data_IF_698156134218
#
_entry.id   IF_698156134218
#
_cell.length_a   1.000
_cell.length_b   1.000
_cell.length_c   1.000
_cell.angle_alpha   90.00
_cell.angle_beta   90.00
_cell.angle_gamma   90.00
#
_symmetry.space_group_name_H-M   'P 1'
#
loop_
_entity.id
_entity.type
_entity.pdbx_description
1 polymer ?
#
# COMPACT_ATOMS: atom_id res chain seq x y z
N UNK A 1 -16.68 7.91 0.06
CA UNK A 1 -15.42 7.66 -0.56
C UNK A 1 -15.12 8.37 -1.76
N UNK A 2 -14.00 9.55 -1.76
CA UNK A 2 -14.41 10.10 -3.39
C UNK A 2 -12.72 9.44 -4.24
N UNK A 3 -13.52 8.30 -4.97
CA UNK A 3 -12.64 7.57 -5.71
C UNK A 3 -12.20 8.64 -7.44
N UNK A 4 -13.00 9.81 -7.30
CA UNK A 4 -12.75 10.45 -8.67
C UNK A 4 -11.21 11.41 -8.41
N UNK A 5 -11.02 11.83 -7.08
CA UNK A 5 -9.64 11.78 -6.60
C UNK A 5 -8.58 11.09 -6.59
N UNK A 6 -8.70 9.52 -7.04
CA UNK A 6 -7.51 8.63 -7.00
C UNK A 6 -7.58 7.91 -8.38
N UNK A 7 -8.49 8.21 -8.85
CA UNK A 7 -8.63 7.09 -10.70
C UNK A 7 -8.82 8.39 -11.43
N UNK A 8 -8.56 8.02 -12.55
CA UNK A 8 -8.76 8.83 -14.04
C UNK A 8 -9.99 8.76 -14.42
N UNK A 9 -10.76 7.39 -14.25
CA UNK A 9 -12.23 7.36 -14.68
C UNK A 9 -12.77 5.63 -13.24
N UNK A 10 -13.50 5.84 -12.69
CA UNK A 10 -14.55 4.69 -12.01
C UNK A 10 -15.72 4.42 -12.08
N UNK A 11 -16.18 2.85 -11.81
CA UNK A 11 -17.50 2.70 -11.55
C UNK A 11 -17.82 1.77 -10.58
N UNK A 12 -18.62 1.95 -9.51
CA UNK A 12 -18.96 1.11 -8.87
C UNK A 12 -20.21 -0.06 -9.40
N UNK A 13 -20.05 -1.16 -8.84
CA UNK A 13 -21.27 -2.17 -8.69
C UNK A 13 -21.75 -3.37 -7.54
N UNK A 14 -22.52 -3.84 -7.25
CA UNK A 14 -22.60 -4.78 -6.33
C UNK A 14 -23.08 -5.51 -7.37
N UNK A 15 -22.15 -7.03 -7.10
CA UNK A 15 -21.98 -8.15 -7.59
C UNK A 15 -24.14 -8.75 -7.20
N UNK A 16 -24.60 -8.67 -8.24
CA UNK A 16 -26.28 -9.56 -8.69
C UNK A 16 -26.32 -11.09 -8.41
N UNK A 17 -27.14 -11.62 -7.90
CA UNK A 17 -27.51 -12.74 -7.85
C UNK A 17 -27.53 -13.41 -9.49
N UNK A 18 -27.80 -12.69 -10.63
CA UNK A 18 -27.69 -13.13 -11.91
C UNK A 18 -26.17 -13.49 -12.61
N UNK A 19 -25.46 -12.40 -11.79
CA UNK A 19 -23.52 -12.27 -12.40
C UNK A 19 -23.05 -13.75 -11.85
N UNK A 20 -24.08 -14.29 -11.01
CA UNK A 20 -23.17 -15.62 -9.96
C UNK A 20 -23.77 -16.64 -10.80
N UNK A 21 -25.29 -16.55 -10.79
CA UNK A 21 -25.54 -17.68 -11.82
C UNK A 21 -25.67 -18.02 -13.44
N UNK A 22 -25.22 -16.88 -13.73
CA UNK A 22 -24.42 -16.64 -15.27
C UNK A 22 -23.01 -16.89 -15.48
N UNK A 23 -22.33 -16.92 -14.16
CA UNK A 23 -20.71 -16.86 -14.09
C UNK A 23 -20.44 -15.90 -15.06
N UNK A 24 -21.00 -14.27 -15.27
CA UNK A 24 -20.71 -13.54 -16.15
C UNK A 24 -20.81 -11.97 -15.27
N UNK A 25 -20.11 -11.52 -14.64
CA UNK A 25 -20.36 -9.89 -14.45
C UNK A 25 -20.73 -9.13 -15.40
N UNK A 26 -21.76 -8.53 -15.81
CA UNK A 26 -21.99 -7.46 -16.45
C UNK A 26 -21.87 -6.17 -15.74
N UNK A 27 -20.28 -5.14 -16.45
CA UNK A 27 -20.41 -3.84 -15.68
C UNK A 27 -21.39 -3.40 -16.04
N UNK A 28 -21.24 -1.92 -15.27
CA UNK A 28 -22.50 -1.13 -15.60
C UNK A 28 -21.99 0.01 -16.35
N UNK A 29 -22.88 1.11 -16.73
CA UNK A 29 -22.24 1.96 -17.77
C UNK A 29 -21.17 2.73 -17.36
N UNK A 30 -20.63 3.10 -16.35
CA UNK A 30 -18.93 3.27 -15.76
C UNK A 30 -18.55 3.06 -16.19
N UNK A 31 -18.47 1.43 -15.69
CA UNK A 31 -17.03 0.11 -15.37
C UNK A 31 -16.62 0.28 -17.10
N UNK A 32 -17.60 0.02 -18.02
CA UNK A 32 -17.30 0.17 -19.34
C UNK A 32 -16.69 1.12 -19.78
N UNK A 33 -17.35 2.38 -19.31
CA UNK A 33 -16.19 3.37 -19.77
C UNK A 33 -14.45 3.52 -19.15
N UNK A 34 -14.57 3.27 -18.22
CA UNK A 34 -13.29 2.45 -17.93
C UNK A 34 -12.96 1.83 -18.46
N UNK A 35 -13.22 0.64 -18.50
CA UNK A 35 -12.44 -0.47 -19.22
C UNK A 35 -11.81 -0.12 -21.05
N UNK A 36 -13.24 0.43 -21.56
CA UNK A 36 -12.93 0.60 -22.70
C UNK A 36 -11.92 2.28 -22.73
N UNK A 37 -11.62 3.02 -21.77
CA UNK A 37 -10.44 4.23 -21.87
C UNK A 37 -9.44 3.47 -21.83
N UNK A 38 -9.26 2.38 -21.24
CA UNK A 38 -7.87 1.87 -20.97
C UNK A 38 -7.29 0.70 -22.69
N UNK A 39 -8.39 1.25 -23.91
CA UNK A 39 -7.89 0.86 -25.03
C UNK A 39 -8.61 -1.16 -25.12
N UNK A 40 -9.54 -1.08 -23.70
CA UNK A 40 -10.48 -2.55 -24.28
C UNK A 40 -11.27 -2.74 -24.20
N UNK A 41 -11.55 -3.28 -25.98
CA UNK A 41 -13.20 -2.98 -26.45
C UNK A 41 -13.84 -4.56 -26.08
N UNK A 42 -14.83 -4.51 -26.00
CA UNK A 42 -15.56 -6.06 -25.96
C UNK A 42 -15.30 -6.65 -26.96
N UNK A 43 -15.22 -7.68 -27.14
CA UNK A 43 -15.17 -8.60 -28.16
C UNK A 43 -16.29 -9.23 -28.66
N UNK A 44 -16.53 -9.26 -30.09
CA UNK A 44 -17.73 -10.18 -30.90
C UNK A 44 -18.00 -11.13 -30.69
N UNK A 45 -17.18 -11.71 -30.39
CA UNK A 45 -17.26 -13.41 -29.67
C UNK A 45 -16.44 -13.92 -29.09
N UNK A 46 -16.48 -15.11 -28.68
CA UNK A 46 -15.45 -15.78 -27.74
C UNK A 46 -15.06 -16.79 -28.44
N UNK A 47 -13.25 -17.40 -27.73
CA UNK A 47 -12.70 -16.24 -27.03
C UNK A 47 -12.10 -15.05 -27.33
N UNK A 48 -12.34 -14.13 -25.98
CA UNK A 48 -12.16 -12.92 -25.84
C UNK A 48 -10.68 -12.43 -25.38
N UNK A 49 -9.82 -12.14 -25.74
CA UNK A 49 -8.65 -11.36 -25.27
C UNK A 49 -8.43 -10.85 -23.42
N UNK A 50 -7.76 -11.98 -22.91
CA UNK A 50 -7.72 -11.88 -21.75
C UNK A 50 -6.44 -10.10 -21.35
N UNK A 51 -7.45 -9.73 -20.21
CA UNK A 51 -6.21 -8.26 -19.76
C UNK A 51 -6.42 -8.96 -17.87
N UNK A 52 -5.27 -7.87 -17.85
CA UNK A 52 -5.37 -8.29 -16.00
C UNK A 52 -6.06 -6.72 -15.52
N UNK A 53 -6.79 -7.59 -14.11
CA UNK A 53 -7.01 -5.98 -13.05
C UNK A 53 -6.21 -6.53 -11.66
N UNK A 54 -5.70 -6.06 -11.73
CA UNK A 54 -4.81 -5.75 -10.43
C UNK A 54 -5.74 -4.72 -9.29
N UNK A 55 -5.95 -6.32 -8.17
CA UNK A 55 -6.68 -6.41 -6.87
C UNK A 55 -5.78 -5.51 -5.86
N UNK A 56 -7.17 -4.87 -4.88
CA UNK A 56 -5.93 -4.07 -3.68
C UNK A 56 -6.85 -4.42 -2.63
N UNK A 57 -6.09 -4.19 -1.62
CA UNK A 57 -6.76 -4.88 -0.43
C UNK A 57 -7.43 -5.85 0.00
N UNK A 58 -7.08 -6.40 -1.14
CA UNK A 58 -7.29 -8.41 -0.74
C UNK A 58 -6.14 -9.10 -0.19
N UNK A 59 -6.08 -9.59 1.01
CA UNK A 59 -5.12 -11.07 1.57
C UNK A 59 -4.96 -11.29 0.41
N UNK A 60 -5.56 -12.32 -0.61
CA UNK A 60 -4.91 -13.22 -1.43
C UNK A 60 -4.82 -13.21 -2.79
N UNK A 61 -5.76 -12.25 -3.01
CA UNK A 61 -5.59 -11.99 -4.32
C UNK A 61 -4.98 -10.66 -4.65
N UNK A 62 -3.66 -10.61 -5.35
CA UNK A 62 -2.89 -9.44 -6.12
C UNK A 62 -3.35 -8.77 -7.29
N UNK A 63 -4.01 -9.81 -8.02
CA UNK A 63 -4.38 -9.66 -9.68
C UNK A 63 -5.42 -11.21 -9.97
N UNK A 64 -6.53 -10.47 -10.96
CA UNK A 64 -6.76 -10.88 -11.62
C UNK A 64 -7.18 -11.35 -13.17
N UNK A 65 -6.93 -12.36 -13.92
CA UNK A 65 -7.35 -12.00 -15.23
C UNK A 65 -8.89 -12.03 -15.64
N UNK A 66 -9.27 -10.99 -16.71
CA UNK A 66 -10.31 -11.23 -16.98
C UNK A 66 -10.31 -10.98 -18.42
N UNK A 67 -11.75 -11.13 -19.28
CA UNK A 67 -11.76 -10.76 -20.71
C UNK A 67 -12.77 -10.05 -21.05
N UNK A 68 -13.54 -9.39 -21.76
CA UNK A 68 -14.60 -8.51 -21.73
C UNK A 68 -14.84 -8.86 -23.36
N UNK A 69 -16.78 -8.97 -23.28
CA UNK A 69 -17.11 -9.75 -24.76
C UNK A 69 -18.46 -9.40 -24.88
N UNK A 70 -19.20 -9.30 -26.02
CA UNK A 70 -20.58 -9.33 -25.78
C UNK A 70 -21.30 -10.94 -25.98
N UNK A 71 -22.29 -11.14 -25.26
CA UNK A 71 -23.22 -12.21 -25.42
C UNK A 71 -23.54 -12.75 -26.70
N UNK A 72 -23.15 -14.06 -27.07
CA UNK A 72 -23.98 -14.59 -28.06
C UNK A 72 -25.80 -14.59 -27.96
N UNK A 73 -25.93 -14.26 -29.15
CA UNK A 73 -27.41 -13.83 -28.93
C UNK A 73 -28.03 -15.18 -29.70
N UNK A 74 -29.30 -15.62 -29.25
CA UNK A 74 -30.08 -16.45 -30.03
C UNK A 74 -30.83 -15.38 -31.28
N UNK A 75 -31.62 -15.59 -32.15
CA UNK A 75 -32.13 -14.94 -33.38
C UNK A 75 -32.80 -14.33 -33.09
N UNK A 76 -33.69 -14.32 -32.08
CA UNK A 76 -35.08 -13.84 -31.75
C UNK A 76 -34.72 -12.59 -30.94
N UNK A 77 -33.78 -12.05 -30.11
CA UNK A 77 -33.44 -10.65 -29.05
C UNK A 77 -33.84 -9.34 -29.78
N UNK A 78 -34.83 -8.40 -29.38
CA UNK A 78 -34.78 -7.22 -30.06
C UNK A 78 -33.94 -6.21 -29.28
N UNK A 79 -32.82 -6.64 -28.54
CA UNK A 79 -31.83 -5.63 -27.42
C UNK A 79 -30.60 -6.05 -28.04
N UNK A 80 -29.58 -4.50 -27.61
CA UNK A 80 -28.45 -4.58 -27.91
C UNK A 80 -27.80 -5.60 -27.34
N UNK A 81 -26.67 -6.08 -27.52
CA UNK A 81 -25.65 -7.11 -27.05
C UNK A 81 -25.45 -6.38 -26.14
N UNK A 82 -25.63 -6.84 -24.77
CA UNK A 82 -24.73 -6.94 -23.54
C UNK A 82 -23.24 -6.97 -23.07
N UNK A 83 -22.41 -6.39 -23.31
CA UNK A 83 -21.24 -6.60 -22.74
C UNK A 83 -20.96 -7.34 -21.05
N UNK A 84 -20.03 -7.99 -20.76
CA UNK A 84 -19.46 -8.79 -20.23
C UNK A 84 -18.38 -9.20 -20.06
N UNK A 85 -17.99 -9.43 -18.50
CA UNK A 85 -16.69 -9.79 -17.91
C UNK A 85 -17.05 -11.40 -17.86
N UNK A 86 -15.57 -12.02 -17.82
CA UNK A 86 -15.42 -13.77 -17.53
C UNK A 86 -14.33 -14.09 -16.71
N UNK A 87 -13.68 -15.19 -16.76
CA UNK A 87 -12.75 -15.66 -15.55
C UNK A 87 -12.62 -15.40 -14.36
N UNK A 88 -11.98 -15.12 -13.94
CA UNK A 88 -11.48 -15.22 -12.40
C UNK A 88 -12.19 -14.20 -11.40
N UNK A 89 -12.44 -12.69 -12.19
CA UNK A 89 -13.44 -11.68 -11.86
C UNK A 89 -14.70 -11.73 -11.37
N UNK A 90 -15.15 -12.96 -11.62
CA UNK A 90 -16.55 -13.93 -11.58
C UNK A 90 -16.76 -15.17 -11.04
N UNK A 91 -15.65 -15.85 -11.58
CA UNK A 91 -15.52 -17.17 -10.88
C UNK A 91 -15.23 -17.27 -9.86
N UNK A 92 -13.71 -16.75 -9.25
CA UNK A 92 -13.37 -17.14 -7.99
C UNK A 92 -12.88 -15.92 -7.48
N UNK A 93 -13.00 -14.86 -7.73
CA UNK A 93 -13.29 -13.74 -6.94
C UNK A 93 -14.05 -12.72 -6.12
N UNK A 94 -15.11 -12.49 -6.86
CA UNK A 94 -16.41 -12.01 -6.28
C UNK A 94 -17.54 -12.42 -6.18
N UNK A 95 -18.01 -12.09 -4.93
CA UNK A 95 -19.44 -13.22 -4.41
C UNK A 95 -20.57 -11.78 -4.60
N UNK A 96 -21.61 -12.76 -4.18
CA UNK A 96 -23.40 -11.88 -4.50
C UNK A 96 -22.89 -11.22 -3.36
N UNK A 97 -23.20 -9.91 -3.48
CA UNK A 97 -23.28 -9.14 -2.23
C UNK A 97 -21.87 -7.90 -2.28
N UNK A 98 -20.94 -8.36 -3.33
CA UNK A 98 -19.93 -7.70 -3.06
C UNK A 98 -20.14 -6.17 -3.30
N UNK A 99 -19.60 -5.37 -3.37
CA UNK A 99 -19.72 -3.73 -4.46
C UNK A 99 -18.04 -4.02 -4.46
N UNK A 100 -17.77 -3.66 -5.52
CA UNK A 100 -16.78 -3.56 -6.24
C UNK A 100 -16.99 -2.08 -7.06
N UNK A 101 -15.57 -1.50 -6.92
CA UNK A 101 -15.22 -0.03 -7.56
C UNK A 101 -14.04 -1.22 -8.61
N UNK A 102 -14.28 -0.41 -9.90
CA UNK A 102 -13.06 -0.97 -10.98
C UNK A 102 -12.64 1.06 -11.32
N UNK A 103 -11.55 0.97 -11.28
CA UNK A 103 -10.89 2.41 -11.93
C UNK A 103 -10.00 2.12 -12.62
N UNK A 104 -9.08 3.33 -13.37
CA UNK A 104 -8.22 2.89 -13.90
C UNK A 104 -7.06 4.10 -13.65
N UNK A 105 -5.78 4.07 -14.29
CA UNK A 105 -4.61 5.25 -13.84
C UNK A 105 -3.88 4.41 -15.30
N UNK A 106 -4.19 5.06 -16.32
CA UNK A 106 -3.33 5.42 -17.73
C UNK A 106 -4.26 4.27 -17.96
N UNK A 107 -3.78 3.02 -18.83
CA UNK A 107 -4.07 1.96 -19.41
C UNK A 107 -4.01 0.92 -18.44
N UNK A 108 -3.89 1.09 -17.31
CA UNK A 108 -3.89 -0.17 -15.98
C UNK A 108 -5.14 -0.26 -15.01
N UNK A 109 -5.74 -1.16 -15.24
CA UNK A 109 -6.72 -1.48 -14.37
C UNK A 109 -7.20 -2.39 -12.86
N UNK A 110 -7.43 -1.43 -11.77
CA UNK A 110 -7.74 -1.52 -10.46
C UNK A 110 -9.27 -2.18 -10.14
N UNK A 111 -9.26 -3.09 -9.49
CA UNK A 111 -10.12 -3.59 -8.81
C UNK A 111 -10.63 -3.67 -7.14
N UNK A 112 -11.16 -2.95 -6.32
CA UNK A 112 -11.14 -2.97 -5.06
C UNK A 112 -12.70 -3.66 -4.49
N UNK A 113 -12.87 -4.13 -3.69
CA UNK A 113 -14.22 -4.81 -2.69
C UNK A 113 -14.26 -3.69 -1.85
N UNK A 114 -15.23 -2.65 -1.70
CA UNK A 114 -15.50 -1.55 -0.69
C UNK A 114 -15.61 -1.74 0.93
N UNK A 115 -16.03 -3.22 0.67
CA UNK A 115 -15.48 -3.32 2.52
C UNK A 115 -14.17 -3.46 3.10
N UNK A 116 -13.49 -4.24 2.25
CA UNK A 116 -12.01 -4.34 2.20
C UNK A 116 -10.52 -3.48 2.41
N UNK A 117 -11.51 -2.49 1.63
CA UNK A 117 -10.51 -0.60 1.55
C UNK A 117 -10.97 0.29 3.19
N UNK A 118 -9.53 0.47 3.04
CA UNK A 118 -9.10 1.31 3.96
C UNK A 118 -10.43 2.87 3.43
N UNK A 119 -10.61 3.39 4.83
CA UNK A 119 -11.45 4.46 4.70
C UNK A 119 -10.65 6.12 4.90
N UNK A 120 -9.61 5.68 4.58
CA UNK A 120 -8.85 7.13 3.83
C UNK A 120 -8.31 7.25 2.34
N UNK A 121 -8.41 8.15 1.52
CA UNK A 121 -8.24 8.45 0.77
C UNK A 121 -6.81 8.18 0.03
N UNK A 122 -6.16 9.02 0.84
CA UNK A 122 -4.33 9.13 0.48
C UNK A 122 -3.90 7.44 0.85
N UNK A 123 -4.25 6.60 1.84
CA UNK A 123 -3.70 5.24 1.89
C UNK A 123 -3.91 4.55 0.66
N UNK A 124 -5.06 4.50 0.03
CA UNK A 124 -6.33 4.05 -1.24
C UNK A 124 -5.12 4.39 -2.26
N UNK A 125 -4.99 5.78 -2.44
CA UNK A 125 -3.89 6.47 -3.86
C UNK A 125 -2.48 5.94 -3.35
N UNK A 126 -1.86 5.82 -2.63
CA UNK A 126 -0.50 5.52 -2.25
C UNK A 126 -0.47 3.99 -2.59
N UNK A 127 -1.90 2.98 -2.49
CA UNK A 127 -1.73 1.70 -2.84
C UNK A 127 -1.54 1.11 -3.99
N UNK A 128 -2.26 2.62 -5.15
CA UNK A 128 -2.85 2.76 -6.23
C UNK A 128 -1.40 3.41 -7.10
N UNK A 129 -0.33 3.88 -6.53
CA UNK A 129 0.53 4.54 -7.19
C UNK A 129 1.99 3.55 -7.10
N UNK A 130 1.57 3.14 -5.89
CA UNK A 130 2.63 2.38 -5.60
C UNK A 130 2.65 0.68 -6.48
N UNK A 131 1.31 0.07 -7.03
CA UNK A 131 1.34 -0.38 -7.93
C UNK A 131 1.05 -0.18 -9.50
N UNK A 132 0.99 0.93 -9.75
CA UNK A 132 0.71 1.72 -10.92
C UNK A 132 2.10 1.75 -11.92
N UNK A 133 1.64 1.51 -13.69
CA UNK A 133 2.95 1.74 -14.13
C UNK A 133 4.15 2.70 -13.92
N UNK A 134 5.44 2.64 -13.94
CA UNK A 134 6.38 3.31 -13.47
C UNK A 134 6.44 4.53 -14.61
N UNK A 135 6.28 4.43 -15.70
CA UNK A 135 5.99 5.57 -16.45
C UNK A 135 5.01 6.07 -16.22
N UNK A 136 3.95 5.86 -16.10
CA UNK A 136 2.67 6.67 -16.08
C UNK A 136 3.11 7.43 -14.61
N UNK A 137 3.79 6.76 -13.42
CA UNK A 137 3.64 7.36 -12.13
C UNK A 137 5.04 8.85 -12.27
N UNK A 138 5.84 8.15 -13.00
CA UNK A 138 7.32 9.25 -13.13
C UNK A 138 6.85 10.44 -14.04
N UNK A 139 5.72 10.32 -14.96
CA UNK A 139 5.35 11.43 -15.76
C UNK A 139 4.13 12.56 -14.82
N UNK A 140 3.27 11.75 -14.46
CA UNK A 140 2.08 12.88 -13.37
C UNK A 140 2.80 13.33 -12.01
N UNK A 141 3.97 12.71 -11.48
CA UNK A 141 5.06 13.28 -10.59
C UNK A 141 6.09 14.53 -11.25
N UNK A 142 6.05 14.89 -12.82
CA UNK A 142 6.65 15.91 -13.41
C UNK A 142 5.37 16.86 -13.79
N UNK A 143 3.95 16.40 -14.06
CA UNK A 143 2.91 17.64 -13.55
C UNK A 143 2.78 17.63 -12.49
N UNK A 144 2.94 17.63 -11.53
CA UNK A 144 3.02 18.04 -10.08
C UNK A 144 3.30 20.03 -9.82
N UNK A 145 2.17 20.91 -10.00
CA UNK A 145 2.70 22.02 -9.57
C UNK A 145 2.18 22.49 -8.32
N UNK A 146 2.75 23.72 -7.81
CA UNK A 146 2.27 24.58 -6.62
C UNK A 146 3.00 23.99 -5.83
N UNK A 147 2.84 24.29 -3.97
CA UNK A 147 2.97 24.19 -2.95
C UNK A 147 1.74 22.88 -2.55
N UNK A 148 2.59 21.91 -1.62
CA UNK A 148 1.13 20.81 -0.97
C UNK A 148 0.65 21.58 -0.06
N UNK A 149 -0.69 21.53 0.46
CA UNK A 149 -1.53 21.48 1.45
C UNK A 149 -0.38 21.68 2.40
N UNK A 150 -0.75 22.28 3.45
CA UNK A 150 -0.54 21.98 4.73
C UNK A 150 -1.17 20.86 5.48
N UNK A 151 -1.25 20.22 6.13
CA UNK A 151 -1.83 19.12 6.93
C UNK A 151 -1.84 19.33 8.41
N UNK A 152 -2.47 19.44 9.25
CA UNK A 152 -2.24 19.46 10.45
C UNK A 152 -2.05 17.82 11.04
N UNK A 153 -1.35 17.79 11.76
CA UNK A 153 -1.58 16.34 12.67
C UNK A 153 -1.12 16.16 13.62
N UNK A 154 -2.32 15.51 14.79
CA UNK A 154 -2.26 15.07 16.12
C UNK A 154 -1.54 13.72 16.35
N UNK A 155 -0.57 13.61 17.02
CA UNK A 155 -0.06 12.35 17.39
C UNK A 155 0.27 12.14 18.97
N UNK A 156 -0.22 11.22 19.66
CA UNK A 156 0.34 10.70 20.63
C UNK A 156 1.39 10.24 20.51
N UNK A 157 2.09 10.49 21.63
CA UNK A 157 3.61 10.45 21.43
C UNK A 157 4.11 10.17 22.93
N UNK A 158 5.38 9.49 23.42
CA UNK A 158 5.45 9.64 24.67
C UNK A 158 6.60 10.32 24.80
N UNK A 159 6.56 11.13 26.42
CA UNK A 159 7.46 11.89 27.05
C UNK A 159 8.80 10.77 27.67
N UNK A 160 9.64 11.09 26.89
CA UNK A 160 11.11 10.46 27.41
C UNK A 160 11.76 11.40 28.16
N UNK A 161 12.60 10.09 29.09
CA UNK A 161 13.25 10.63 30.13
C UNK A 161 14.56 11.28 29.73
N UNK A 162 14.64 12.68 29.68
CA UNK A 162 16.13 13.22 29.19
C UNK A 162 17.10 12.77 29.62
N UNK A 163 17.51 12.18 31.03
CA UNK A 163 17.99 11.74 31.84
C UNK A 163 18.45 10.05 31.23
N UNK A 164 17.89 9.58 30.33
CA UNK A 164 18.01 7.96 30.00
C UNK A 164 18.59 8.48 28.85
N UNK A 165 17.89 9.19 27.72
CA UNK A 165 18.49 9.96 26.54
C UNK A 165 20.14 10.24 26.51
N UNK A 166 20.36 11.34 27.89
CA UNK A 166 21.90 11.92 27.84
C UNK A 166 22.44 10.92 28.18
N UNK A 167 22.05 10.22 29.37
CA UNK A 167 22.86 8.88 29.67
C UNK A 167 23.57 7.84 28.59
N UNK A 168 22.47 7.34 27.64
CA UNK A 168 22.49 6.78 26.32
C UNK A 168 24.08 7.12 25.55
N UNK A 169 23.67 8.42 25.23
CA UNK A 169 24.71 9.02 24.43
C UNK A 169 26.01 9.33 25.02
N UNK A 170 26.01 9.65 26.70
CA UNK A 170 27.86 9.65 26.95
C UNK A 170 27.99 8.26 27.05
N UNK A 171 27.23 7.23 27.57
CA UNK A 171 27.63 5.64 27.49
C UNK A 171 28.60 5.37 26.29
N UNK A 172 28.14 5.69 25.42
CA UNK A 172 28.07 5.15 23.80
C UNK A 172 29.68 6.02 23.43
N UNK A 173 30.02 6.93 24.51
CA UNK A 173 31.35 7.51 24.03
C UNK A 173 31.33 7.99 21.98
N UNK A 174 30.06 8.24 21.55
CA UNK A 174 30.43 9.12 20.23
C UNK A 174 30.08 7.86 19.22
N UNK A 175 29.89 6.70 19.48
CA UNK A 175 30.06 5.46 19.21
C UNK A 175 28.31 4.82 18.88
N UNK A 176 28.15 4.26 17.57
CA UNK A 176 27.03 3.29 17.40
C UNK A 176 26.99 2.02 18.39
N UNK A 177 26.04 2.12 19.40
CA UNK A 177 26.20 0.60 19.81
C UNK A 177 25.69 -0.74 19.64
N UNK A 178 25.61 -0.74 18.70
CA UNK A 178 24.95 -1.80 17.36
C UNK A 178 26.42 -2.36 17.45
N UNK A 179 26.45 -4.07 17.74
CA UNK A 179 27.26 -4.45 17.70
C UNK A 179 28.05 -4.69 15.92
N UNK A 180 29.08 -4.45 15.76
CA UNK A 180 30.10 -4.50 14.59
C UNK A 180 29.32 -3.65 13.72
N UNK A 181 28.77 -2.55 13.86
CA UNK A 181 28.42 -1.14 13.06
C UNK A 181 29.76 -0.63 12.87
N UNK A 182 29.77 -0.26 11.14
CA UNK A 182 30.93 0.41 10.49
C UNK A 182 30.55 1.14 10.27
N UNK A 183 29.02 2.04 9.89
CA UNK A 183 29.04 3.30 9.87
C UNK A 183 29.96 4.59 9.99
N UNK A 184 30.48 5.10 9.27
CA UNK A 184 30.98 6.47 9.28
C UNK A 184 30.04 7.61 10.35
N UNK A 185 30.18 7.78 11.44
CA UNK A 185 29.37 8.80 12.02
C UNK A 185 29.91 10.23 11.31
N UNK A 186 28.82 11.29 11.45
CA UNK A 186 28.71 12.92 11.28
C UNK A 186 28.94 13.78 12.08
N UNK A 187 29.51 15.25 12.25
CA UNK A 187 29.27 15.71 13.74
C UNK A 187 28.28 16.59 13.14
N UNK A 188 27.73 17.16 14.65
CA UNK A 188 26.57 18.44 14.41
C UNK A 188 27.18 19.86 14.48
N UNK A 189 26.41 20.67 14.46
CA UNK A 189 26.93 22.06 14.28
C UNK A 189 27.74 22.30 15.50
N UNK A 190 27.28 21.58 16.88
CA UNK A 190 28.23 21.71 17.87
C UNK A 190 28.92 20.66 17.98
N UNK A 191 29.60 20.16 17.06
CA UNK A 191 30.81 19.16 17.68
C UNK A 191 30.70 17.95 17.86
N UNK A 192 29.45 17.61 18.40
CA UNK A 192 29.45 16.50 18.89
C UNK A 192 28.28 15.57 17.99
N UNK A 193 28.94 13.79 18.06
CA UNK A 193 28.63 13.17 17.18
C UNK A 193 27.10 12.90 17.15
N UNK A 194 26.53 12.78 15.49
CA UNK A 194 24.53 12.22 15.50
C UNK A 194 24.83 10.84 16.08
N UNK A 195 24.05 10.56 16.74
CA UNK A 195 23.75 9.73 17.37
C UNK A 195 22.05 9.49 17.98
N UNK A 196 20.87 8.53 17.36
CA UNK A 196 19.49 8.34 17.83
C UNK A 196 19.68 7.37 18.68
N UNK A 197 18.75 7.88 19.93
CA UNK A 197 18.62 6.92 20.78
C UNK A 197 17.47 5.75 20.60
N UNK A 198 17.36 4.98 20.81
CA UNK A 198 16.41 4.25 20.36
C UNK A 198 16.26 2.71 22.11
N UNK A 199 14.84 2.49 22.00
CA UNK A 199 14.87 1.58 22.83
C UNK A 199 14.41 0.40 22.39
N UNK A 200 15.47 -0.79 22.92
CA UNK A 200 15.61 -2.22 22.37
C UNK A 200 14.16 -2.77 22.19
N UNK A 201 13.56 -2.35 23.11
CA UNK A 201 12.28 -2.59 23.25
C UNK A 201 11.46 -1.29 23.04
N UNK A 202 10.51 -1.29 22.08
CA UNK A 202 9.87 0.03 22.18
C UNK A 202 9.12 0.25 22.86
N UNK A 203 8.67 1.96 23.67
CA UNK A 203 7.58 1.79 24.24
C UNK A 203 6.36 1.77 24.02
N UNK A 204 6.20 1.90 22.64
CA UNK A 204 4.52 1.34 22.13
C UNK A 204 4.24 -0.01 22.23
N UNK A 205 5.10 -0.85 22.84
CA UNK A 205 5.06 -2.61 22.79
C UNK A 205 5.58 -2.78 24.41
N UNK A 206 5.30 -1.75 24.99
CA UNK A 206 5.35 -1.85 26.73
C UNK A 206 6.97 -2.12 27.47
N UNK A 207 7.91 -1.06 26.14
CA UNK A 207 8.66 -0.91 26.92
C UNK A 207 9.24 -0.22 28.13
N UNK A 208 10.41 -0.17 29.27
CA UNK A 208 10.77 0.68 29.74
C UNK A 208 11.70 1.80 29.03
N UNK A 209 11.37 2.85 30.29
CA UNK A 209 12.28 3.87 29.90
C UNK A 209 13.41 4.21 30.60
N UNK A 210 14.34 3.16 30.37
CA UNK A 210 15.58 2.42 31.01
C UNK A 210 16.69 2.70 30.41
N UNK A 211 18.09 2.98 31.16
CA UNK A 211 19.46 3.01 30.48
C UNK A 211 19.83 1.28 30.19
N UNK A 212 18.91 0.49 30.61
CA UNK A 212 18.89 -1.12 30.16
C UNK A 212 18.40 -1.43 29.14
N UNK A 213 17.26 -0.25 28.53
CA UNK A 213 16.53 -0.40 27.70
C UNK A 213 16.79 0.57 26.31
N UNK A 214 17.81 1.37 26.60
CA UNK A 214 17.96 2.28 25.65
C UNK A 214 19.30 2.13 24.84
N UNK A 215 19.53 2.56 23.66
CA UNK A 215 21.03 2.49 23.38
C UNK A 215 20.86 3.52 21.94
N UNK A 216 22.43 4.21 21.78
CA UNK A 216 22.19 5.44 21.38
C UNK A 216 23.11 4.63 19.64
N UNK A 217 22.20 5.05 18.47
CA UNK A 217 22.36 3.84 17.61
C UNK A 217 22.78 5.37 16.15
N UNK A 218 23.36 4.69 14.82
CA UNK A 218 23.13 5.51 14.00
C UNK A 218 21.87 5.51 13.17
N UNK A 219 21.89 6.50 12.30
CA UNK A 219 20.53 6.33 11.61
C UNK A 219 19.92 4.74 10.92
N UNK A 220 21.07 4.56 10.09
CA UNK A 220 21.21 3.04 9.80
C UNK A 220 20.51 2.14 10.41
N UNK A 221 21.52 2.13 11.49
CA UNK A 221 21.35 0.78 12.75
C UNK A 221 19.71 1.20 13.11
N UNK A 222 19.12 2.59 13.64
CA UNK A 222 18.28 2.64 13.90
C UNK A 222 16.60 2.16 13.04
N UNK A 223 17.12 2.82 11.82
CA UNK A 223 16.02 2.59 10.86
C UNK A 223 16.34 1.22 10.28
N UNK A 224 17.03 0.41 10.43
CA UNK A 224 17.23 -1.12 10.12
C UNK A 224 16.25 -2.04 11.39
N UNK A 225 16.41 -1.47 12.88
CA UNK A 225 15.70 -2.01 13.78
C UNK A 225 14.19 -1.57 13.67
N UNK A 226 13.81 -0.42 13.08
CA UNK A 226 12.37 -0.62 12.62
C UNK A 226 11.67 -1.53 11.33
N UNK A 227 12.71 -1.42 10.42
CA UNK A 227 11.52 -1.84 8.81
C UNK A 227 12.85 -2.82 8.65
N UNK A 228 14.26 -3.20 8.95
CA UNK A 228 14.85 -4.24 8.26
C UNK A 228 14.28 -5.59 8.63
N UNK A 229 14.92 -6.58 7.15
CA UNK A 229 14.01 -8.26 7.65
C UNK A 229 14.76 -8.83 8.50
N UNK A 230 15.97 -8.45 9.13
CA UNK A 230 16.38 -8.87 10.50
C UNK A 230 16.49 -8.10 11.38
N UNK A 231 15.33 -7.07 11.85
CA UNK A 231 14.94 -6.53 12.86
C UNK A 231 14.77 -7.15 14.45
N UNK A 232 14.27 -8.43 14.31
CA UNK A 232 14.57 -9.39 15.25
C UNK A 232 15.74 -9.96 15.73
N UNK A 233 16.10 -10.69 14.65
CA UNK A 233 17.78 -10.56 14.81
C UNK A 233 18.04 -9.59 15.47
N UNK A 234 17.97 -8.41 15.09
CA UNK A 234 19.50 -6.84 15.64
C UNK A 234 19.22 -6.76 16.85
N UNK A 235 17.85 -7.26 16.83
CA UNK A 235 17.37 -6.40 18.47
C UNK A 235 17.75 -7.44 19.39
N UNK A 236 17.53 -8.65 19.50
CA UNK A 236 18.47 -9.72 20.09
C UNK A 236 19.70 -9.10 20.59
N UNK A 237 20.47 -9.65 19.65
CA UNK A 237 21.76 -9.14 19.68
C UNK A 237 22.40 -7.89 20.03
N UNK A 238 21.37 -6.53 20.29
CA UNK A 238 21.37 -5.31 21.07
C UNK A 238 20.83 -5.54 22.12
N UNK A 239 20.00 -5.86 22.09
CA UNK A 239 19.50 -6.40 23.68
C UNK A 239 21.03 -7.11 24.87
N UNK A 240 21.53 -8.08 24.38
CA UNK A 240 22.51 -8.73 24.32
C UNK A 240 23.57 -7.82 24.65
N UNK A 241 24.05 -6.95 23.89
CA UNK A 241 25.20 -6.09 23.79
C UNK A 241 24.84 -4.70 25.01
N UNK A 242 23.43 -4.10 25.15
CA UNK A 242 23.47 -3.34 26.02
C UNK A 242 23.38 -3.90 27.70
N UNK A 243 23.00 -5.31 27.60
CA UNK A 243 22.95 -5.77 28.86
C UNK A 243 24.24 -5.87 29.79
N UNK A 244 25.52 -6.19 28.51
CA UNK A 244 26.79 -6.72 29.13
C UNK A 244 27.64 -4.88 29.46
N UNK A 245 27.10 -3.97 28.76
CA UNK A 245 27.41 -2.46 28.98
C UNK A 245 26.98 -1.23 30.26
N UNK A 246 25.98 -2.32 30.13
CA UNK A 246 24.67 -1.06 31.99
C UNK A 246 25.25 -1.61 33.31
#
# INVERSE_FOLDING_TARGET
>A
MDWGSIFDAYGTKTVTATDKKKNAYVPNKDQRAVIESTGIEPAKGRPAPEFVILVLFDTNVKSIKSSYYYAERSSEADRAPEARMGHEIISSWLNQGDEVVIGNVGAQLFAIKTKAAPKSVTAITAEVVARADKKTVLERAKEAKGKPEKQEIRRNDFARNPYVVRGAILRSAGKCEMPGCKCELFEKDDGATYLEVHHVTPLSEDGDDTMANAAALCPRCHRELHFGKERLTLRKKLASHIAAIS
#
